data_IF_592659714700
#
_entry.id   IF_592659714700
#
_cell.length_a   1.000
_cell.length_b   1.000
_cell.length_c   1.000
_cell.angle_alpha   90.00
_cell.angle_beta   90.00
_cell.angle_gamma   90.00
#
_symmetry.space_group_name_H-M   'P 1'
#
loop_
_entity.id
_entity.type
_entity.pdbx_description
1 polymer ?
#
# COMPACT_ATOMS: atom_id res chain seq x y z
N UNK A 1 0.77 4.11 41.43
CA UNK A 1 2.23 3.53 41.58
C UNK A 1 2.54 2.67 40.76
N UNK A 2 2.95 3.65 39.63
CA UNK A 2 3.41 3.06 38.79
C UNK A 2 4.98 2.58 38.41
N UNK A 3 5.31 1.11 38.23
CA UNK A 3 6.75 0.42 38.18
C UNK A 3 7.02 1.25 36.49
N UNK A 4 7.79 2.41 36.25
CA UNK A 4 9.02 2.11 35.10
C UNK A 4 10.08 1.34 35.13
N UNK A 5 10.22 0.22 34.52
CA UNK A 5 10.68 -0.80 33.87
C UNK A 5 12.19 0.26 33.52
N UNK A 6 13.17 0.24 34.38
CA UNK A 6 14.58 0.76 33.90
C UNK A 6 14.99 -0.65 33.01
N UNK A 7 15.45 -0.45 31.86
CA UNK A 7 16.09 -0.94 30.75
C UNK A 7 17.71 -1.33 30.70
N UNK A 8 18.13 -2.46 31.37
CA UNK A 8 19.47 -2.29 31.96
C UNK A 8 20.65 -2.33 30.49
N UNK A 9 21.66 -2.12 30.86
CA UNK A 9 22.95 -2.32 30.16
C UNK A 9 23.05 -3.48 28.92
N UNK A 10 22.48 -4.13 29.62
CA UNK A 10 22.32 -5.46 28.99
C UNK A 10 21.60 -5.72 27.71
N UNK A 11 20.13 -5.32 27.98
CA UNK A 11 18.98 -5.01 26.95
C UNK A 11 19.36 -4.32 25.91
N UNK A 12 20.19 -3.09 26.25
CA UNK A 12 20.93 -2.36 25.14
C UNK A 12 21.50 -2.82 24.37
N UNK A 13 22.59 -4.06 25.08
CA UNK A 13 23.73 -4.29 24.40
C UNK A 13 23.37 -5.61 23.32
N UNK A 14 22.08 -6.20 24.04
CA UNK A 14 21.56 -7.47 23.09
C UNK A 14 20.31 -6.35 21.88
N UNK A 15 20.23 -5.48 22.35
CA UNK A 15 19.40 -4.90 21.39
C UNK A 15 19.99 -4.04 20.37
N UNK A 16 20.61 -3.64 20.76
CA UNK A 16 22.20 -3.69 19.25
C UNK A 16 22.75 -4.77 18.69
N UNK A 17 22.54 -5.83 19.67
CA UNK A 17 23.51 -6.92 18.58
C UNK A 17 22.29 -7.97 17.91
N UNK A 18 20.93 -7.60 18.00
CA UNK A 18 19.99 -7.79 17.23
C UNK A 18 19.71 -7.07 16.19
N UNK A 19 20.00 -5.98 16.22
CA UNK A 19 20.07 -4.95 15.04
C UNK A 19 20.80 -5.09 13.95
N UNK A 20 22.50 -5.35 14.21
CA UNK A 20 23.45 -5.84 13.39
C UNK A 20 23.11 -6.61 12.02
N UNK A 21 22.37 -7.81 12.99
CA UNK A 21 22.27 -9.30 11.65
C UNK A 21 20.68 -9.06 10.53
N UNK A 22 20.60 -7.71 11.29
CA UNK A 22 19.03 -7.38 9.88
C UNK A 22 19.63 -6.68 8.60
N UNK A 23 19.34 -7.28 7.38
CA UNK A 23 19.13 -6.83 5.82
C UNK A 23 19.08 -4.90 6.25
N UNK A 24 19.79 -4.54 5.38
CA UNK A 24 19.75 -2.89 5.68
C UNK A 24 17.90 -2.45 5.02
N UNK A 25 17.39 -1.40 5.75
CA UNK A 25 16.37 -0.90 5.90
C UNK A 25 15.62 -0.91 4.12
N UNK A 26 14.73 -1.36 3.55
CA UNK A 26 14.49 -1.22 2.74
C UNK A 26 13.83 0.30 2.19
N UNK A 27 14.41 0.63 0.89
CA UNK A 27 14.40 2.51 0.14
C UNK A 27 12.88 2.58 0.48
N UNK A 28 12.43 3.83 0.71
CA UNK A 28 11.70 4.44 0.58
C UNK A 28 10.51 4.24 -0.85
N UNK A 29 11.75 4.85 -1.52
CA UNK A 29 11.41 4.89 -3.05
C UNK A 29 11.56 6.55 -3.43
N UNK A 30 11.57 6.87 -4.38
CA UNK A 30 10.83 8.14 -5.06
C UNK A 30 9.78 8.12 -5.41
N UNK A 31 9.12 9.76 -5.19
CA UNK A 31 8.07 10.28 -5.61
C UNK A 31 7.99 10.04 -7.20
N UNK A 32 7.33 8.96 -7.65
CA UNK A 32 7.13 8.93 -9.11
C UNK A 32 5.74 9.82 -9.59
N UNK A 33 4.55 10.28 -8.70
CA UNK A 33 3.36 11.26 -8.32
C UNK A 33 4.49 12.50 -9.33
N UNK A 34 2.97 12.69 -10.43
CA UNK A 34 2.73 14.06 -11.35
C UNK A 34 1.16 14.94 -11.21
N UNK A 35 1.58 15.85 -11.01
CA UNK A 35 0.00 16.74 -11.54
C UNK A 35 0.10 16.60 -13.16
N UNK A 36 -0.93 15.91 -13.11
CA UNK A 36 -1.80 16.10 -14.49
C UNK A 36 -3.00 17.37 -15.18
N UNK A 37 -3.17 17.28 -16.17
CA UNK A 37 -4.52 17.45 -16.54
C UNK A 37 -5.62 15.74 -16.81
N UNK A 38 -6.47 16.32 -16.20
CA UNK A 38 -7.59 14.57 -15.99
C UNK A 38 -8.56 15.04 -16.15
N UNK A 39 -9.23 14.74 -17.29
CA UNK A 39 -10.60 14.57 -18.00
C UNK A 39 -11.25 13.75 -17.30
N UNK A 40 -11.96 14.38 -16.40
CA UNK A 40 -13.06 13.05 -15.56
C UNK A 40 -14.59 13.92 -15.61
N UNK A 41 -15.46 12.69 -15.15
CA UNK A 41 -16.82 13.57 -14.23
C UNK A 41 -17.18 13.42 -12.56
N UNK A 42 -15.94 12.44 -12.33
CA UNK A 42 -15.54 12.07 -10.88
C UNK A 42 -15.37 13.48 -9.89
N UNK A 43 -15.85 13.52 -8.74
CA UNK A 43 -15.58 14.66 -8.09
C UNK A 43 -14.32 14.47 -7.37
N UNK A 44 -13.30 15.83 -6.79
CA UNK A 44 -12.46 15.85 -6.10
C UNK A 44 -12.39 14.69 -4.86
N UNK A 45 -11.09 14.29 -4.53
CA UNK A 45 -11.13 13.34 -3.65
C UNK A 45 -11.81 11.85 -4.31
N UNK A 46 -12.15 11.66 -5.11
CA UNK A 46 -12.27 10.42 -6.08
C UNK A 46 -10.75 9.89 -6.81
N UNK A 47 -10.51 8.23 -6.20
CA UNK A 47 -9.32 7.96 -6.99
C UNK A 47 -9.74 7.46 -8.37
N UNK A 48 -9.12 7.47 -9.19
CA UNK A 48 -9.50 6.65 -10.67
C UNK A 48 -7.92 6.10 -11.02
N UNK A 49 -8.38 3.88 -10.60
CA UNK A 49 -7.18 3.20 -11.07
C UNK A 49 -7.08 2.92 -12.79
N UNK A 50 -6.22 3.50 -13.54
CA UNK A 50 -6.10 2.53 -15.22
C UNK A 50 -5.30 1.86 -14.86
N UNK A 51 -5.66 0.98 -15.02
CA UNK A 51 -4.80 -0.68 -14.80
C UNK A 51 -3.71 -0.46 -16.55
N UNK A 52 -4.10 -0.42 -17.34
CA UNK A 52 -3.70 -0.22 -18.59
C UNK A 52 -2.50 0.50 -18.77
N UNK A 53 -2.22 1.75 -18.16
CA UNK A 53 -1.45 3.17 -18.04
C UNK A 53 -0.47 2.61 -16.88
N UNK A 54 -1.00 1.56 -16.08
CA UNK A 54 -0.43 1.32 -14.76
C UNK A 54 -0.41 2.85 -13.80
N UNK A 55 -1.78 3.37 -13.48
CA UNK A 55 -1.45 4.48 -13.30
C UNK A 55 -2.64 4.40 -12.31
N UNK A 56 -2.52 5.55 -10.84
CA UNK A 56 -3.28 5.86 -10.04
C UNK A 56 -3.94 7.39 -10.27
N UNK A 57 -4.91 7.81 -10.37
CA UNK A 57 -5.27 9.09 -10.36
C UNK A 57 -5.99 9.55 -9.02
N UNK A 58 -5.63 10.87 -8.32
CA UNK A 58 -6.96 11.27 -7.08
C UNK A 58 -6.85 12.84 -7.87
N UNK A 59 -8.45 12.84 -8.25
CA UNK A 59 -9.04 13.75 -8.69
C UNK A 59 -8.86 15.06 -7.81
N UNK A 60 -7.72 15.94 -7.65
CA UNK A 60 -8.08 17.06 -7.05
C UNK A 60 -8.91 18.71 -7.31
N UNK A 61 -9.24 18.87 -8.62
CA UNK A 61 -10.34 19.68 -8.86
C UNK A 61 -10.50 19.33 -10.52
N UNK A 62 -11.70 19.79 -10.30
CA UNK A 62 -11.66 19.81 -12.34
C UNK A 62 -10.74 19.54 -13.57
N UNK A 63 -10.79 19.01 -14.26
CA UNK A 63 -9.64 19.00 -15.32
C UNK A 63 -8.37 18.28 -14.50
N UNK A 64 -8.11 18.09 -13.56
CA UNK A 64 -6.75 18.05 -12.52
C UNK A 64 -6.53 16.97 -11.73
N UNK A 65 -5.52 16.23 -12.17
CA UNK A 65 -5.43 15.19 -10.74
C UNK A 65 -4.17 14.92 -10.11
N UNK A 66 -3.74 14.51 -9.91
CA UNK A 66 -2.42 13.70 -9.24
C UNK A 66 -2.37 11.92 -9.68
N UNK A 67 -1.01 12.15 -10.73
CA UNK A 67 -1.30 10.95 -11.10
C UNK A 67 0.28 10.14 -10.63
N UNK A 68 0.18 9.16 -10.08
CA UNK A 68 0.72 8.02 -9.19
C UNK A 68 1.30 7.14 -10.03
N UNK A 69 2.37 6.51 -10.03
CA UNK A 69 2.68 5.63 -11.17
C UNK A 69 2.61 4.05 -9.88
N UNK A 70 1.71 3.09 -10.32
CA UNK A 70 1.68 1.70 -9.98
C UNK A 70 2.05 0.90 -10.49
N UNK A 71 2.29 -0.26 -9.47
CA UNK A 71 2.30 -2.11 -10.20
C UNK A 71 0.54 -2.91 -10.18
N UNK A 72 0.68 -3.37 -10.94
CA UNK A 72 -0.67 -3.53 -11.08
C UNK A 72 -0.41 -5.31 -10.61
N UNK A 73 -1.06 -6.22 -10.21
CA UNK A 73 -1.34 -7.85 -9.69
C UNK A 73 -2.08 -8.51 -10.63
N UNK A 74 -0.99 -9.59 -11.63
CA UNK A 74 -1.80 -10.77 -12.11
C UNK A 74 -3.42 -10.23 -11.71
N UNK A 75 -4.18 -10.48 -10.99
CA UNK A 75 -5.48 -11.04 -10.57
C UNK A 75 -5.77 -9.42 -10.51
N UNK A 76 -5.19 -8.51 -10.29
CA UNK A 76 -5.94 -7.35 -10.41
C UNK A 76 -6.12 -6.91 -11.67
N UNK A 77 -5.66 -7.53 -12.92
CA UNK A 77 -6.00 -7.23 -13.96
C UNK A 77 -7.60 -7.70 -14.88
N UNK A 78 -8.17 -8.67 -13.88
CA UNK A 78 -9.49 -9.19 -14.16
C UNK A 78 -10.37 -8.21 -13.76
N UNK A 79 -10.00 -7.68 -12.39
CA UNK A 79 -11.46 -6.63 -11.30
C UNK A 79 -11.04 -5.47 -12.17
N UNK A 80 -12.83 -4.94 -12.60
CA UNK A 80 -13.53 -3.63 -12.69
C UNK A 80 -14.36 -3.26 -11.88
N UNK A 81 -14.75 -1.87 -11.83
CA UNK A 81 -15.78 -1.25 -11.08
C UNK A 81 -15.33 -0.71 -9.87
N UNK A 82 -16.96 -0.46 -9.39
CA UNK A 82 -16.95 1.08 -8.17
C UNK A 82 -16.38 0.34 -6.94
N UNK A 83 -15.23 0.83 -5.77
CA UNK A 83 -15.46 0.34 -4.71
C UNK A 83 -15.29 1.85 -3.96
N UNK A 84 -14.93 1.28 -2.35
CA UNK A 84 -14.69 2.73 -1.63
C UNK A 84 -13.52 2.52 -1.00
N UNK A 85 -12.50 3.29 -0.06
CA UNK A 85 -11.73 3.01 0.88
C UNK A 85 -12.55 3.13 2.05
N UNK A 86 -12.43 1.54 2.48
CA UNK A 86 -13.19 1.23 4.08
C UNK A 86 -12.10 1.57 5.29
N UNK A 87 -11.29 1.45 5.29
CA UNK A 87 -9.90 1.86 6.22
C UNK A 87 -8.95 1.72 5.71
N UNK A 88 -7.92 2.39 6.99
CA UNK A 88 -6.57 3.02 6.18
C UNK A 88 -6.13 2.53 7.74
N UNK A 89 -4.43 2.06 7.34
CA UNK A 89 -3.85 1.48 8.13
C UNK A 89 -2.50 2.17 8.39
N UNK A 90 -1.56 2.46 9.35
CA UNK A 90 -0.15 2.72 8.90
C UNK A 90 0.54 1.81 9.71
N UNK A 91 1.44 1.32 8.99
CA UNK A 91 2.72 0.32 9.12
C UNK A 91 2.03 -1.20 9.39
N UNK A 92 0.66 -1.45 8.23
CA UNK A 92 0.24 -2.75 8.22
C UNK A 92 0.72 -3.96 8.63
N UNK A 93 0.10 -4.63 9.47
CA UNK A 93 0.77 -6.37 9.01
C UNK A 93 0.04 -6.73 7.94
N UNK A 94 0.66 -7.94 7.45
CA UNK A 94 0.28 -8.48 6.08
C UNK A 94 -0.27 -10.05 6.56
N UNK A 95 -1.34 -10.51 6.04
CA UNK A 95 -1.42 -12.37 6.52
C UNK A 95 -1.94 -12.62 4.76
N UNK A 96 -1.16 -13.28 4.34
CA UNK A 96 -1.30 -13.91 2.85
C UNK A 96 -3.02 -14.27 2.96
N UNK A 97 -3.36 -14.26 2.35
CA UNK A 97 -4.95 -14.58 1.73
C UNK A 97 -4.48 -15.94 1.19
N UNK A 98 -5.65 -16.97 2.01
CA UNK A 98 -5.36 -18.18 2.04
C UNK A 98 -5.25 -19.17 0.74
N UNK A 99 -5.68 -18.39 -0.71
CA UNK A 99 -5.63 -19.07 -1.88
C UNK A 99 -3.90 -18.89 -2.62
N UNK A 100 -3.48 -17.79 -1.60
CA UNK A 100 -2.39 -17.25 -1.97
C UNK A 100 -1.49 -18.42 -1.18
N UNK A 101 -1.59 -18.69 -0.56
CA UNK A 101 -0.58 -19.85 1.03
C UNK A 101 -1.49 -21.34 0.41
N UNK A 102 -2.22 -21.50 -0.12
CA UNK A 102 -2.60 -22.57 -0.78
C UNK A 102 -1.51 -22.53 -2.23
N UNK A 103 -1.63 -21.84 -2.67
CA UNK A 103 -0.68 -22.12 -4.16
C UNK A 103 1.56 -21.45 -3.82
N UNK A 104 1.39 -21.04 -2.58
CA UNK A 104 3.06 -21.12 -2.02
C UNK A 104 2.55 -21.34 -0.74
N UNK A 105 2.65 -22.66 -0.31
CA UNK A 105 2.67 -23.16 1.28
C UNK A 105 4.14 -22.68 1.90
N UNK A 106 4.96 -22.39 1.53
CA UNK A 106 6.09 -21.30 2.24
C UNK A 106 6.02 -20.21 2.80
N UNK A 107 4.71 -19.49 2.64
CA UNK A 107 4.11 -18.03 2.59
C UNK A 107 4.17 -17.87 4.03
N UNK A 108 4.76 -17.33 5.11
CA UNK A 108 3.90 -17.05 6.27
C UNK A 108 2.84 -16.93 6.95
N UNK A 109 2.46 -16.87 8.04
CA UNK A 109 0.77 -16.92 8.67
C UNK A 109 0.80 -15.70 8.65
N UNK A 110 1.71 -14.59 9.22
CA UNK A 110 1.51 -13.39 8.95
C UNK A 110 2.93 -12.59 9.09
N UNK A 111 3.21 -11.90 8.45
CA UNK A 111 4.12 -11.01 8.16
C UNK A 111 3.69 -9.40 9.22
N UNK A 112 5.18 -9.13 10.22
CA UNK A 112 4.41 -7.94 10.75
C UNK A 112 4.46 -7.01 10.63
N UNK A 113 3.83 -5.40 11.41
CA UNK A 113 3.95 -4.22 10.39
C UNK A 113 5.57 -4.00 10.52
N UNK A 114 6.17 -3.39 9.78
CA UNK A 114 7.52 -2.93 9.75
C UNK A 114 8.42 -2.55 8.04
N UNK A 115 9.34 -2.15 8.25
CA UNK A 115 10.01 -1.59 6.80
C UNK A 115 10.22 -2.16 5.81
N UNK A 116 10.10 -3.73 6.61
CA UNK A 116 10.66 -5.04 6.05
C UNK A 116 8.93 -5.69 5.38
N UNK A 117 7.50 -5.15 5.95
CA UNK A 117 6.26 -5.85 5.19
C UNK A 117 5.83 -5.43 3.95
N UNK A 118 5.76 -6.51 3.18
CA UNK A 118 5.08 -6.28 1.77
C UNK A 118 4.47 -4.83 1.23
N UNK A 119 3.75 -5.13 2.39
CA UNK A 119 2.07 -3.95 1.71
C UNK A 119 2.84 -2.47 2.28
N UNK A 120 4.41 -2.16 3.01
CA UNK A 120 5.19 -0.59 2.93
C UNK A 120 4.48 -0.32 3.89
N UNK A 121 4.64 0.99 3.86
CA UNK A 121 4.48 2.54 5.18
C UNK A 121 2.58 2.34 4.72
N UNK A 122 1.75 2.27 4.27
CA UNK A 122 0.91 2.36 4.42
C UNK A 122 0.09 1.41 3.23
N UNK A 123 -1.38 1.01 3.90
CA UNK A 123 -2.46 0.77 3.22
C UNK A 123 -4.17 0.98 3.14
N UNK A 124 -5.05 1.07 2.09
CA UNK A 124 -6.13 1.80 1.62
C UNK A 124 -6.51 0.02 1.64
N UNK A 125 -7.50 0.29 2.29
CA UNK A 125 -8.61 -1.20 2.10
C UNK A 125 -9.70 -1.21 1.23
N UNK A 126 -10.02 -1.61 0.21
CA UNK A 126 -11.12 -1.47 -0.62
C UNK A 126 -11.60 -2.26 -0.66
N UNK A 127 -13.28 -1.67 0.35
CA UNK A 127 -14.40 -2.30 0.22
C UNK A 127 -15.76 -1.81 -1.03
N UNK A 128 -16.20 -3.03 -1.11
CA UNK A 128 -17.36 -3.32 -2.00
C UNK A 128 -18.78 -3.90 -1.18
N UNK A 129 -19.47 -2.85 -0.95
CA UNK A 129 -21.01 -3.02 -0.39
C UNK A 129 -20.88 -3.29 1.13
N UNK A 130 -19.73 -2.78 1.71
CA UNK A 130 -19.42 -2.63 3.64
C UNK A 130 -18.65 -4.20 3.15
N UNK A 131 -18.31 -4.82 2.06
CA UNK A 131 -17.30 -6.26 2.68
C UNK A 131 -16.40 -5.94 1.94
N UNK A 132 -15.56 -6.55 2.51
CA UNK A 132 -13.73 -6.19 2.28
C UNK A 132 -13.65 -7.39 0.91
N UNK A 133 -12.52 -6.53 -0.23
CA UNK A 133 -12.63 -7.13 -1.27
C UNK A 133 -11.64 -7.61 -1.07
N UNK A 134 -10.65 -7.73 -0.27
CA UNK A 134 -8.95 -8.21 -0.24
C UNK A 134 -8.07 -7.77 -0.75
N UNK A 135 -8.50 -6.68 -1.88
CA UNK A 135 -7.80 -5.86 -2.24
C UNK A 135 -7.46 -4.45 -1.65
N UNK A 136 -6.26 -3.82 -2.13
CA UNK A 136 -5.55 -2.81 -1.08
C UNK A 136 -4.94 -2.31 -2.31
N UNK A 137 -4.59 -0.58 -1.96
CA UNK A 137 -3.68 0.26 -2.12
C UNK A 137 -2.52 0.42 -1.35
N UNK A 138 -1.35 0.00 -1.86
CA UNK A 138 -0.25 0.12 -0.46
C UNK A 138 1.08 0.24 -0.76
N UNK A 139 1.96 0.64 -0.14
CA UNK A 139 3.04 0.89 -0.66
C UNK A 139 3.87 -0.60 -0.43
N UNK A 140 5.63 -0.68 -0.57
CA UNK A 140 6.13 -1.36 -0.84
C UNK A 140 7.60 -1.62 -0.19
N UNK A 141 8.34 -3.00 0.43
CA UNK A 141 9.38 -3.08 0.53
C UNK A 141 10.22 -3.07 -0.75
N UNK A 142 10.05 -3.17 -1.62
CA UNK A 142 10.51 -3.34 -2.83
C UNK A 142 10.05 -2.47 -4.26
N UNK A 143 10.85 -1.00 -3.77
CA UNK A 143 10.43 0.18 -4.52
C UNK A 143 10.75 0.22 -6.07
N UNK A 144 12.08 -0.45 -6.36
CA UNK A 144 12.82 -0.34 -7.97
C UNK A 144 11.45 -1.45 -8.41
N UNK A 145 10.69 -2.88 -7.97
CA UNK A 145 9.64 -3.57 -8.90
C UNK A 145 8.72 -2.44 -9.27
N UNK A 146 8.21 -0.75 -8.67
CA UNK A 146 7.01 -0.45 -9.27
C UNK A 146 7.39 -0.11 -10.22
N UNK A 147 5.92 -0.16 -10.97
CA UNK A 147 5.72 -0.01 -12.87
C UNK A 147 5.75 -1.51 -13.54
N UNK A 148 6.62 -2.47 -13.15
CA UNK A 148 6.56 -4.05 -13.56
C UNK A 148 5.84 -4.62 -12.96
N UNK A 149 5.33 -5.25 -14.06
CA UNK A 149 4.10 -6.65 -13.88
C UNK A 149 5.03 -7.98 -12.58
N UNK A 150 3.86 -8.21 -12.23
CA UNK A 150 4.88 -8.98 -11.12
C UNK A 150 3.60 -9.26 -9.43
N UNK A 151 2.84 -8.53 -9.62
CA UNK A 151 2.48 -8.45 -7.89
C UNK A 151 0.71 -9.74 -8.52
N UNK A 152 0.71 -10.53 -7.21
CA UNK A 152 -0.13 -11.54 -6.80
C UNK A 152 -1.59 -10.56 -6.06
N UNK A 153 -2.02 -9.67 -7.23
CA UNK A 153 -3.39 -9.13 -6.67
C UNK A 153 -3.67 -7.56 -6.08
N UNK A 154 -2.85 -6.83 -6.15
CA UNK A 154 -3.20 -5.48 -5.74
C UNK A 154 -2.45 -4.20 -6.51
N UNK A 155 -2.93 -2.86 -5.80
CA UNK A 155 -2.08 -1.46 -6.52
C UNK A 155 -0.94 -1.13 -5.73
N UNK A 156 -0.07 -1.13 -5.91
CA UNK A 156 1.09 -0.83 -5.31
C UNK A 156 2.22 0.54 -5.72
N UNK A 157 2.25 1.03 -4.94
CA UNK A 157 2.68 2.35 -4.89
C UNK A 157 4.36 2.14 -4.17
N UNK A 158 5.18 3.13 -4.25
CA UNK A 158 6.61 3.47 -3.26
C UNK A 158 5.95 4.06 -1.91
N UNK A 159 6.35 3.74 -1.26
CA UNK A 159 6.42 4.11 0.13
C UNK A 159 5.91 5.63 0.21
N UNK A 160 7.32 6.33 -0.11
CA UNK A 160 6.90 8.01 -0.55
C UNK A 160 5.54 8.38 -1.11
N UNK A 161 5.02 7.62 -1.90
CA UNK A 161 3.91 7.71 -3.03
C UNK A 161 2.68 7.72 -1.85
N UNK A 162 2.69 6.44 -1.67
CA UNK A 162 1.39 5.79 -1.03
C UNK A 162 1.37 6.44 0.57
N UNK A 163 2.46 7.12 1.41
CA UNK A 163 2.25 7.70 2.34
C UNK A 163 1.64 9.36 2.02
N UNK A 164 2.31 9.87 1.04
CA UNK A 164 1.32 10.85 0.01
C UNK A 164 -0.16 10.97 -0.23
N UNK A 165 -0.52 9.87 -0.62
CA UNK A 165 -2.02 9.74 -0.74
C UNK A 165 -2.55 9.26 0.13
N UNK A 166 -2.17 8.57 1.02
CA UNK A 166 -2.91 7.87 2.54
C UNK A 166 -3.31 9.49 3.61
N UNK A 167 -2.22 10.45 3.36
CA UNK A 167 -2.40 11.73 3.86
C UNK A 167 -3.89 12.72 3.38
N UNK A 168 -4.19 12.41 1.96
CA UNK A 168 -4.99 12.77 1.00
C UNK A 168 -6.34 12.82 1.05
N UNK A 169 -6.29 11.07 1.16
CA UNK A 169 -7.47 10.21 1.24
C UNK A 169 -8.61 10.04 1.98
N UNK A 170 -9.93 10.41 2.01
CA UNK A 170 -10.68 9.91 2.71
C UNK A 170 -11.27 8.69 2.90
N UNK A 171 -11.51 8.02 4.39
CA UNK A 171 -12.65 6.91 4.58
C UNK A 171 -13.67 7.32 3.87
N UNK A 172 -14.11 6.33 3.20
CA UNK A 172 -15.34 6.41 1.92
C UNK A 172 -14.73 6.91 0.87
N UNK A 173 -13.70 7.60 0.62
CA UNK A 173 -13.90 7.92 -0.85
C UNK A 173 -13.85 6.83 -1.94
N UNK A 174 -14.77 7.24 -3.07
CA UNK A 174 -14.98 6.90 -4.57
C UNK A 174 -13.85 6.14 -5.48
N UNK A 175 -13.57 5.01 -5.30
CA UNK A 175 -12.49 4.30 -6.09
C UNK A 175 -12.92 3.67 -7.43
N UNK A 176 -12.58 3.79 -8.65
CA UNK A 176 -12.96 3.44 -9.72
C UNK A 176 -11.72 2.85 -10.38
N UNK A 177 -12.16 1.85 -11.09
CA UNK A 177 -11.20 0.90 -11.55
C UNK A 177 -11.47 0.38 -12.89
N UNK A 178 -10.70 0.52 -13.62
CA UNK A 178 -10.78 0.81 -15.36
C UNK A 178 -9.88 0.11 -16.00
#
# INVERSE_FOLDING_TARGET
MGMALAMSVQDFASARSALSDRPPLPAMGPSLRKTVAFETTEQPGTIVIRKGEKALYLVTRQGQALRYQISVGRDGFGWTGIVKVGAKTEWPEWRPPREMRARQPELPQMVPAGPYNPLGARALYLLRDGRDTLYRIHGTNDPEGVGFDGTSGCFRLTNTDVIDLFKRVAIGAKVVVQ
#
